data_IF_072530062768
#
_entry.id   IF_072530062768
#
_cell.length_a   1.000
_cell.length_b   1.000
_cell.length_c   1.000
_cell.angle_alpha   90.00
_cell.angle_beta   90.00
_cell.angle_gamma   90.00
#
_symmetry.space_group_name_H-M   'P 1'
#
loop_
_entity.id
_entity.type
_entity.pdbx_description
1 polymer ?
#
# COMPACT_ATOMS: atom_id res chain seq x y z
N UNK A 1 -9.13 3.13 4.28
CA UNK A 1 -8.27 2.11 3.87
C UNK A 1 -7.84 1.25 4.84
N UNK A 2 -7.25 0.84 5.59
CA UNK A 2 -7.03 -0.20 6.73
C UNK A 2 -8.75 -1.35 6.25
N UNK A 3 -10.14 -0.93 6.85
CA UNK A 3 -10.43 -2.11 6.48
C UNK A 3 -10.89 -2.26 5.30
N UNK A 4 -11.00 -1.52 4.32
CA UNK A 4 -11.31 -1.97 3.07
C UNK A 4 -10.83 -2.37 1.83
N UNK A 5 -9.88 -2.44 1.84
CA UNK A 5 -7.95 -3.31 1.74
C UNK A 5 -8.60 -4.66 2.17
N UNK A 6 -8.59 -4.76 3.17
CA UNK A 6 -8.89 -6.31 3.53
C UNK A 6 -9.74 -6.74 3.29
N UNK A 7 -11.19 -6.26 3.39
CA UNK A 7 -12.46 -6.67 3.17
C UNK A 7 -12.31 -6.81 1.75
N UNK A 8 -12.08 -6.13 0.45
CA UNK A 8 -12.11 -6.72 -0.66
C UNK A 8 -11.06 -7.62 -1.55
N UNK A 9 -9.89 -7.79 -0.61
CA UNK A 9 -8.45 -8.72 -1.21
C UNK A 9 -9.52 -10.21 -0.50
N UNK A 10 -10.46 -10.23 0.65
CA UNK A 10 -10.72 -11.61 0.89
C UNK A 10 -12.29 -12.14 0.12
N UNK A 11 -12.54 -11.04 -1.06
CA UNK A 11 -13.67 -11.13 -1.35
C UNK A 11 -12.74 -11.80 -3.17
N UNK A 12 -11.64 -11.90 -3.23
CA UNK A 12 -10.86 -12.55 -4.20
C UNK A 12 -10.34 -13.94 -4.50
N UNK A 13 -11.06 -14.60 -4.83
CA UNK A 13 -10.42 -16.36 -5.11
C UNK A 13 -8.75 -16.55 -5.45
N UNK A 14 -8.31 -15.44 -6.03
CA UNK A 14 -7.52 -15.33 -6.58
C UNK A 14 -5.74 -15.09 -5.46
N UNK A 15 -6.40 -14.43 -4.09
CA UNK A 15 -5.90 -14.12 -3.00
C UNK A 15 -5.74 -14.71 -1.80
N UNK A 16 -4.88 -15.23 -1.11
CA UNK A 16 -4.54 -16.06 -0.39
C UNK A 16 -4.15 -14.61 1.10
N UNK A 17 -4.94 -14.30 1.95
CA UNK A 17 -5.01 -13.18 2.88
C UNK A 17 -4.31 -13.55 4.12
N UNK A 18 -2.86 -13.76 3.87
CA UNK A 18 -2.02 -14.19 4.99
C UNK A 18 -2.82 -13.32 6.60
N UNK A 19 -2.76 -12.05 6.92
CA UNK A 19 -3.09 -11.74 7.81
C UNK A 19 -2.91 -10.38 8.04
N UNK A 20 -3.23 -9.04 9.38
CA UNK A 20 -3.34 -7.88 9.03
C UNK A 20 -2.54 -7.25 10.42
N UNK A 21 -2.10 -6.16 10.09
CA UNK A 21 -1.60 -5.72 10.76
C UNK A 21 -2.09 -4.26 11.34
N UNK A 22 -2.16 -3.93 12.95
CA UNK A 22 -2.65 -2.89 13.18
C UNK A 22 -2.17 -2.63 14.20
N UNK A 23 -1.87 -1.32 14.72
CA UNK A 23 -0.89 -0.69 15.70
C UNK A 23 -2.19 -0.40 17.20
N UNK A 24 -3.37 0.18 16.78
CA UNK A 24 -4.07 0.48 17.26
C UNK A 24 -4.36 -0.90 18.59
N UNK A 25 -4.58 -0.70 19.85
CA UNK A 25 -5.00 -1.25 20.56
C UNK A 25 -6.13 -2.43 20.77
N UNK A 26 -6.93 -1.72 20.33
CA UNK A 26 -8.51 -2.14 20.30
C UNK A 26 -8.76 -3.34 18.91
N UNK A 27 -7.38 -2.77 18.19
CA UNK A 27 -8.03 -4.35 16.90
C UNK A 27 -6.74 -5.23 17.19
N UNK A 28 -5.65 -5.10 17.98
CA UNK A 28 -4.97 -6.17 18.07
C UNK A 28 -5.40 -7.57 18.83
N UNK A 29 -5.63 -9.43 18.11
CA UNK A 29 -6.02 -9.76 18.35
C UNK A 29 -7.70 -10.16 17.98
N UNK A 30 -8.25 -8.83 17.62
CA UNK A 30 -9.72 -9.64 16.88
C UNK A 30 -9.30 -9.89 15.75
N UNK A 31 -10.42 -10.72 15.63
CA UNK A 31 -10.99 -11.47 14.41
C UNK A 31 -11.52 -11.10 13.21
N UNK A 32 -10.30 -11.05 12.24
CA UNK A 32 -10.45 -10.25 11.29
C UNK A 32 -11.75 -10.09 10.71
N UNK A 33 -12.69 -11.25 10.77
CA UNK A 33 -13.84 -11.58 10.01
C UNK A 33 -14.91 -10.47 10.64
N UNK A 34 -14.77 -10.09 11.49
CA UNK A 34 -15.25 -8.87 12.43
C UNK A 34 -14.96 -8.00 12.18
N UNK A 35 -13.77 -7.65 12.16
CA UNK A 35 -13.12 -5.92 11.79
C UNK A 35 -13.62 -5.62 10.25
N UNK A 36 -13.64 -6.48 9.61
CA UNK A 36 -13.76 -6.50 8.19
C UNK A 36 -15.36 -6.65 7.62
N UNK A 37 -16.41 -7.15 8.94
CA UNK A 37 -17.47 -7.22 9.05
C UNK A 37 -18.04 -7.91 7.27
N UNK A 38 -17.45 -9.09 7.84
CA UNK A 38 -17.75 -10.19 6.66
C UNK A 38 -18.36 -11.21 7.77
N UNK A 39 -18.92 -12.56 7.09
CA UNK A 39 -19.75 -13.95 7.92
C UNK A 39 -18.95 -14.42 7.78
N UNK A 40 -18.00 -14.76 7.03
CA UNK A 40 -16.76 -16.20 6.90
C UNK A 40 -16.23 -16.02 7.67
N UNK A 41 -16.27 -17.28 8.61
CA UNK A 41 -15.00 -17.86 9.71
C UNK A 41 -13.71 -17.60 8.52
N UNK A 42 -12.59 -16.57 9.52
CA UNK A 42 -11.51 -16.83 8.80
C UNK A 42 -10.81 -17.45 10.66
N UNK A 43 -9.74 -18.21 10.51
CA UNK A 43 -8.72 -18.19 11.39
C UNK A 43 -7.83 -16.80 11.60
N UNK A 44 -8.19 -16.12 11.32
CA UNK A 44 -7.14 -14.61 11.02
C UNK A 44 -7.71 -14.07 12.29
N UNK A 45 -6.81 -13.31 13.10
CA UNK A 45 -6.49 -12.27 13.86
C UNK A 45 -5.91 -11.16 13.86
N UNK A 46 -6.07 -10.29 13.73
CA UNK A 46 -5.37 -9.10 13.55
C UNK A 46 -3.77 -8.38 14.18
N UNK A 47 -2.70 -8.63 14.21
CA UNK A 47 -1.45 -9.02 14.75
C UNK A 47 -1.04 -7.65 15.10
N UNK A 48 -0.55 -7.46 16.00
CA UNK A 48 0.13 -6.09 16.59
C UNK A 48 1.48 -5.55 15.66
N UNK A 49 2.27 -6.47 15.22
CA UNK A 49 3.13 -5.43 14.37
C UNK A 49 3.69 -6.76 13.33
N UNK A 50 4.28 -6.24 11.70
CA UNK A 50 4.53 -6.52 10.70
C UNK A 50 5.72 -7.95 10.97
N UNK A 51 7.00 -7.79 12.05
CA UNK A 51 7.88 -8.48 12.01
C UNK A 51 7.10 -10.23 12.60
N UNK A 52 6.32 -9.63 13.55
CA UNK A 52 5.46 -10.99 13.97
C UNK A 52 4.89 -11.77 13.24
N UNK A 53 3.79 -11.23 12.17
CA UNK A 53 3.08 -12.10 11.32
C UNK A 53 4.04 -12.79 10.39
N UNK A 54 5.44 -11.68 9.59
CA UNK A 54 6.39 -12.17 8.79
C UNK A 54 7.28 -13.55 9.47
N UNK A 55 7.35 -13.43 10.78
CA UNK A 55 7.81 -14.57 11.61
C UNK A 55 6.97 -15.86 11.34
N UNK A 56 5.83 -15.79 11.10
CA UNK A 56 4.95 -17.07 11.16
C UNK A 56 4.64 -17.44 9.65
N UNK A 57 4.38 -16.69 8.94
CA UNK A 57 4.19 -16.68 7.56
C UNK A 57 4.82 -15.98 6.85
N UNK A 58 4.77 -17.11 5.36
CA UNK A 58 5.52 -16.80 4.08
C UNK A 58 4.07 -15.98 3.52
N UNK A 59 5.09 -14.80 2.86
CA UNK A 59 4.14 -13.72 2.07
C UNK A 59 4.88 -12.92 1.00
N UNK A 60 3.96 -13.51 0.06
CA UNK A 60 4.64 -12.90 -1.47
C UNK A 60 4.79 -11.16 -1.81
N UNK A 61 3.60 -10.32 -1.02
CA UNK A 61 3.17 -9.45 -1.24
C UNK A 61 2.39 -8.42 0.17
N UNK A 62 3.25 -7.63 0.33
CA UNK A 62 2.70 -6.99 1.68
C UNK A 62 2.53 -5.01 1.12
N UNK A 63 0.66 -5.51 1.33
CA UNK A 63 0.41 -3.96 1.12
C UNK A 63 0.38 -2.66 2.55
N UNK A 64 1.06 -1.75 2.26
CA UNK A 64 1.12 -0.51 3.69
C UNK A 64 0.16 0.55 2.63
N UNK A 65 -0.59 0.38 4.46
CA UNK A 65 -1.98 1.69 4.19
C UNK A 65 -1.94 2.50 5.17
N UNK A 66 -0.94 2.94 6.12
CA UNK A 66 -0.71 3.74 7.11
C UNK A 66 -0.61 5.16 7.45
N UNK A 67 0.69 5.35 6.34
CA UNK A 67 0.70 7.32 6.30
C UNK A 67 1.00 7.24 4.76
N UNK A 68 1.40 8.83 4.99
CA UNK A 68 1.50 9.80 3.43
C UNK A 68 2.91 9.93 3.14
N UNK A 69 3.43 10.06 4.33
CA UNK A 69 4.73 10.30 4.59
C UNK A 69 5.96 9.16 4.37
N UNK A 70 6.90 9.32 2.83
CA UNK A 70 7.45 8.40 3.04
C UNK A 70 8.75 7.63 3.93
N UNK A 71 8.90 8.56 5.07
CA UNK A 71 10.08 8.10 5.97
C UNK A 71 9.23 7.84 7.29
N UNK A 72 7.96 8.10 7.77
CA UNK A 72 7.17 7.04 8.18
C UNK A 72 6.71 5.80 7.61
N UNK A 73 7.02 5.44 6.71
CA UNK A 73 6.42 4.35 5.49
C UNK A 73 7.30 3.49 5.58
N UNK A 74 8.94 3.78 5.24
CA UNK A 74 10.58 3.62 5.17
C UNK A 74 10.64 2.11 6.29
N UNK A 75 10.70 2.27 7.48
CA UNK A 75 10.87 1.18 8.19
C UNK A 75 10.12 0.17 7.98
N UNK A 76 8.74 0.02 7.56
CA UNK A 76 7.37 -1.31 7.09
C UNK A 76 8.36 -1.65 5.85
N UNK A 77 8.35 -0.65 5.02
CA UNK A 77 8.93 -1.26 3.30
C UNK A 77 10.38 -2.03 3.55
N UNK A 78 11.12 -1.60 4.55
CA UNK A 78 12.43 -2.66 4.99
C UNK A 78 12.11 -3.69 5.77
N UNK A 79 11.41 -3.47 6.37
CA UNK A 79 10.76 -4.75 7.31
C UNK A 79 10.02 -6.04 5.86
N UNK A 80 9.54 -5.81 5.22
CA UNK A 80 8.47 -6.44 4.21
C UNK A 80 9.88 -6.94 3.35
N UNK A 81 10.69 -5.84 2.92
CA UNK A 81 11.87 -6.55 1.85
C UNK A 81 12.53 -6.98 2.37
N UNK A 82 13.47 -7.15 3.11
CA UNK A 82 14.16 -7.88 4.59
C UNK A 82 13.32 -9.71 4.16
N UNK A 83 12.25 -9.37 4.87
CA UNK A 83 11.76 -10.72 4.35
C UNK A 83 11.16 -11.33 3.21
N UNK A 84 12.21 -10.75 2.28
CA UNK A 84 11.60 -11.55 0.70
C UNK A 84 10.61 -11.10 0.35
N UNK A 85 9.24 -9.93 0.92
CA UNK A 85 8.14 -9.69 0.57
C UNK A 85 8.11 -8.66 -0.32
N UNK A 86 7.52 -8.32 -1.55
CA UNK A 86 7.12 -7.56 -2.65
C UNK A 86 6.66 -5.82 -1.92
N UNK A 87 6.51 -4.98 -2.04
CA UNK A 87 5.19 -4.20 -1.09
C UNK A 87 4.71 -3.50 -1.91
N UNK A 88 3.44 -3.11 -2.16
CA UNK A 88 2.55 -2.38 -2.50
C UNK A 88 2.11 -1.40 -1.47
N UNK A 89 1.99 0.31 -1.80
CA UNK A 89 1.92 0.74 -0.78
C UNK A 89 0.96 2.09 -1.10
N UNK A 90 -0.23 3.16 -0.36
CA UNK A 90 -0.59 4.27 -0.69
C UNK A 90 -0.28 5.54 -0.41
N UNK A 91 1.07 5.29 0.40
CA UNK A 91 2.08 6.33 0.87
C UNK A 91 2.20 7.35 -0.36
N UNK A 92 1.47 8.47 -0.26
CA UNK A 92 1.59 9.38 -1.64
C UNK A 92 2.51 10.02 -2.03
N UNK A 93 3.76 9.98 -0.95
CA UNK A 93 5.33 10.48 -0.83
C UNK A 93 6.15 9.51 -1.95
N UNK A 94 5.50 7.92 -2.17
CA UNK A 94 5.98 6.54 -2.61
C UNK A 94 5.52 7.24 -4.17
N UNK A 95 4.69 7.52 -4.70
CA UNK A 95 4.73 7.44 -5.43
C UNK A 95 6.04 7.91 -7.07
N UNK A 96 6.40 9.11 -6.49
CA UNK A 96 7.66 9.35 -7.59
C UNK A 96 8.45 10.01 -5.97
N UNK A 97 9.49 9.44 -5.02
CA UNK A 97 9.99 9.78 -4.31
C UNK A 97 11.20 10.24 -4.40
N UNK A 98 11.94 9.91 -5.42
CA UNK A 98 13.74 10.42 -5.83
C UNK A 98 13.69 11.65 -5.88
N UNK A 99 12.62 12.51 -6.62
CA UNK A 99 12.63 13.93 -6.42
C UNK A 99 12.61 14.69 -4.87
N UNK A 100 11.93 14.05 -4.35
CA UNK A 100 11.97 14.39 -2.78
C UNK A 100 13.11 14.38 -1.83
N UNK A 101 12.78 12.94 -1.55
CA UNK A 101 13.81 12.04 -1.03
C UNK A 101 14.97 10.90 -1.75
N UNK A 102 15.89 11.82 -2.58
CA UNK A 102 16.51 10.89 -3.24
C UNK A 102 17.38 9.70 -2.67
N UNK A 103 17.95 10.06 -1.54
CA UNK A 103 19.12 9.09 -0.65
C UNK A 103 17.96 8.04 -0.39
N UNK A 104 16.62 8.38 0.31
CA UNK A 104 16.09 7.63 0.51
C UNK A 104 15.57 6.23 -0.31
N UNK A 105 15.17 7.23 -1.43
CA UNK A 105 14.68 6.26 -2.64
C UNK A 105 15.38 5.26 -3.29
N UNK A 106 17.10 6.00 -3.39
CA UNK A 106 18.32 4.71 -3.67
C UNK A 106 18.42 3.46 -2.59
N UNK A 107 18.25 4.07 -1.21
CA UNK A 107 18.75 2.93 -0.01
C UNK A 107 17.82 2.03 -0.31
N UNK A 108 16.07 2.56 -0.87
CA UNK A 108 14.86 1.50 -0.42
C UNK A 108 15.62 0.59 -1.98
N UNK A 109 15.59 1.46 -3.21
CA UNK A 109 15.72 0.75 -4.41
C UNK A 109 16.85 -0.37 -4.16
N UNK A 110 17.65 -0.14 -3.60
CA UNK A 110 19.14 -1.04 -3.66
C UNK A 110 18.90 -2.10 -2.60
N UNK A 111 18.19 -1.89 -1.39
CA UNK A 111 17.25 -3.02 -1.05
C UNK A 111 16.01 -3.60 -1.54
N UNK A 112 16.14 -3.34 -2.09
CA UNK A 112 14.76 -4.11 -3.20
C UNK A 112 15.56 -5.00 -4.12
N UNK A 113 16.65 -4.53 -4.88
CA UNK A 113 17.46 -5.16 -5.68
C UNK A 113 18.04 -6.51 -5.12
N UNK A 114 18.91 -5.95 -4.03
CA UNK A 114 19.60 -7.06 -3.54
C UNK A 114 18.60 -8.40 -2.50
N UNK A 115 17.44 -7.95 -2.54
CA UNK A 115 16.50 -8.99 -1.99
C UNK A 115 15.59 -9.57 -3.00
N UNK A 116 15.73 -9.30 -4.41
CA UNK A 116 15.01 -9.63 -5.36
C UNK A 116 13.79 -9.38 -5.60
N UNK A 117 13.03 -8.34 -4.91
CA UNK A 117 11.53 -8.21 -4.48
C UNK A 117 11.28 -6.37 -5.14
N UNK A 118 9.99 -6.28 -5.39
CA UNK A 118 9.44 -4.67 -6.06
C UNK A 118 9.13 -3.96 -4.96
N UNK A 119 9.40 -2.66 -4.70
CA UNK A 119 8.43 -1.52 -4.23
C UNK A 119 7.82 -0.94 -4.97
N UNK A 120 6.46 -0.33 -4.71
CA UNK A 120 5.49 0.31 -5.41
C UNK A 120 4.41 1.42 -4.50
N UNK A 121 4.36 2.65 -4.96
CA UNK A 121 3.67 3.37 -4.62
C UNK A 121 2.54 3.83 -5.51
N UNK A 122 0.94 3.15 -5.00
CA UNK A 122 0.34 3.69 -6.01
C UNK A 122 -1.12 4.52 -5.24
N UNK A 123 -1.98 4.48 -5.81
CA UNK A 123 -3.30 5.46 -5.32
C UNK A 123 -4.43 5.89 -6.74
N UNK A 124 -5.14 6.67 -5.89
CA UNK A 124 -5.93 7.09 -7.25
C UNK A 124 -5.18 8.43 -7.61
N UNK A 125 -4.39 9.27 -6.45
CA UNK A 125 -4.28 10.56 -6.67
C UNK A 125 -2.80 10.52 -5.48
N UNK A 126 -1.43 10.11 -5.98
CA UNK A 126 -0.93 10.06 -6.94
C UNK A 126 -0.68 8.94 -7.30
N UNK A 127 -0.51 8.15 -8.12
CA UNK A 127 -0.85 6.57 -9.18
C UNK A 127 -1.45 6.75 -9.72
N UNK A 128 -2.62 6.89 -10.42
CA UNK A 128 -3.84 6.32 -11.60
C UNK A 128 -4.14 7.74 -12.42
N UNK A 129 -4.86 8.82 -11.38
CA UNK A 129 -5.88 9.29 -12.41
C UNK A 129 -4.96 10.72 -12.69
N UNK A 130 -4.40 10.69 -12.13
CA UNK A 130 -3.15 12.22 -12.73
C UNK A 130 -1.82 11.90 -12.65
N UNK A 131 -1.95 10.11 -12.55
CA UNK A 131 -0.12 9.34 -12.82
C UNK A 131 -0.13 8.65 -14.21
N UNK A 132 -0.69 7.05 -14.15
CA UNK A 132 -0.70 6.30 -15.10
C UNK A 132 -1.80 7.01 -16.31
N UNK A 133 -3.40 7.29 -15.65
CA UNK A 133 -4.25 7.61 -16.86
C UNK A 133 -3.76 8.46 -17.59
N UNK A 134 -2.73 9.91 -17.46
CA UNK A 134 -2.07 11.04 -18.46
C UNK A 134 -1.71 10.30 -19.16
N UNK A 135 -0.58 9.02 -18.77
CA UNK A 135 0.80 8.91 -19.64
C UNK A 135 0.28 7.80 -20.76
N UNK A 136 -0.62 6.76 -20.41
CA UNK A 136 -1.40 6.19 -20.98
C UNK A 136 -2.18 6.63 -22.18
N UNK A 137 -3.03 7.45 -22.13
CA UNK A 137 -3.62 8.47 -22.95
C UNK A 137 -2.72 9.03 -23.80
N UNK A 138 -1.58 9.58 -23.57
CA UNK A 138 -0.49 10.37 -24.32
C UNK A 138 0.28 9.28 -25.10
N UNK A 139 -0.04 8.21 -25.30
CA UNK A 139 0.64 6.87 -25.78
C UNK A 139 0.58 7.36 -27.13
N UNK A 140 -0.49 7.63 -28.05
CA UNK A 140 -0.67 7.42 -29.45
C UNK A 140 -0.04 8.64 -30.12
N UNK A 141 -0.08 9.59 -29.10
CA UNK A 141 0.62 11.28 -29.43
C UNK A 141 1.99 11.36 -29.73
N UNK A 142 2.07 11.16 -31.16
CA UNK A 142 3.40 11.72 -31.71
C UNK A 142 4.42 13.19 -31.07
N UNK A 143 3.42 13.89 -30.83
CA UNK A 143 3.85 15.06 -29.40
C UNK A 143 3.22 15.31 -28.88
N UNK A 144 3.48 15.61 -27.71
CA UNK A 144 2.56 15.97 -26.71
C UNK A 144 2.80 17.35 -26.32
N UNK A 145 2.13 18.64 -26.42
CA UNK A 145 2.71 20.04 -26.25
C UNK A 145 2.35 20.48 -24.68
N UNK A 146 1.39 19.94 -24.24
CA UNK A 146 0.76 20.47 -22.56
C UNK A 146 0.05 19.32 -22.26
N UNK A 147 -0.16 18.80 -20.60
CA UNK A 147 -1.25 18.06 -20.20
C UNK A 147 -1.98 19.13 -19.24
N UNK A 148 -3.44 18.48 -19.15
CA UNK A 148 -3.80 19.47 -18.54
C UNK A 148 -5.20 18.16 -17.88
N UNK A 149 -5.12 18.74 -16.52
CA UNK A 149 -6.09 17.42 -15.80
C UNK A 149 -6.68 18.38 -14.08
N UNK A 150 -7.74 18.08 -14.30
CA UNK A 150 -8.85 18.70 -13.41
C UNK A 150 -9.64 17.30 -12.47
N UNK A 151 -9.30 17.27 -11.19
CA UNK A 151 -10.01 16.20 -10.17
C UNK A 151 -10.74 17.04 -9.62
N UNK A 152 -12.00 17.12 -9.70
CA UNK A 152 -13.18 17.42 -8.56
C UNK A 152 -13.32 16.21 -7.63
N UNK A 153 -13.58 16.71 -6.37
CA UNK A 153 -14.16 15.75 -5.31
C UNK A 153 -15.03 16.23 -4.42
N UNK A 154 -16.09 15.30 -3.76
CA UNK A 154 -16.93 16.06 -3.22
C UNK A 154 -16.06 15.77 -1.43
N UNK A 155 -15.99 16.63 -1.07
CA UNK A 155 -15.05 16.89 0.05
C UNK A 155 -16.14 16.77 1.41
N UNK A 156 -17.47 17.29 1.11
CA UNK A 156 -18.58 16.62 1.75
C UNK A 156 -18.78 15.36 2.66
N UNK A 157 -18.31 14.54 1.65
CA UNK A 157 -18.17 13.07 2.70
C UNK A 157 -16.71 12.80 2.64
N UNK A 158 -15.84 13.32 2.56
CA UNK A 158 -14.46 13.16 3.13
C UNK A 158 -14.19 12.68 4.41
N UNK A 159 -13.79 11.26 4.77
CA UNK A 159 -13.22 11.01 6.16
C UNK A 159 -12.51 11.91 6.69
N UNK A 160 -12.65 12.19 8.20
CA UNK A 160 -11.92 12.65 8.94
C UNK A 160 -10.47 12.26 8.80
N UNK A 161 -8.87 13.60 9.03
CA UNK A 161 -8.28 13.09 9.61
C UNK A 161 -7.99 11.92 10.95
N UNK A 162 -6.98 11.21 10.90
CA UNK A 162 -6.97 10.47 12.16
C UNK A 162 -6.01 11.09 12.97
#
# INVERSE_FOLDING_TARGET
MGRLIPTLLLKRKNIDVKGVVDIDPQFIGEKLNKFCDIEDELNLVIESNLEVLLSKEKVDVVIIATSSFLEKVAPLIKQAVNSGSNVISICTELSYPFKLYPKLSEELDALAKSNNVTVVGTGINPGYLMGLLPIVITAPCQNVKSIEVTRMMNSAKRREPF
#
